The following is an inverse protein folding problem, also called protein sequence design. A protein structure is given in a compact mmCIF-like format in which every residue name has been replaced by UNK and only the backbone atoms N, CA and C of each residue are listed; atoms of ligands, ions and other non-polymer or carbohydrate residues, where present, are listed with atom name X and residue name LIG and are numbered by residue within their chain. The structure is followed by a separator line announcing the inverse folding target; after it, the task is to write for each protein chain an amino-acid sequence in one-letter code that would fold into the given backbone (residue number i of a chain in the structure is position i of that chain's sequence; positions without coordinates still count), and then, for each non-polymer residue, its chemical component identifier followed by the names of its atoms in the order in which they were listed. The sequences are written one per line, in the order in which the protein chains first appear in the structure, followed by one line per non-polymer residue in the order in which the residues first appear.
data_IF_352753803378
#
_entry.id   IF_352753803378
#
_cell.length_a   1.000
_cell.length_b   1.000
_cell.length_c   1.000
_cell.angle_alpha   90.00
_cell.angle_beta   90.00
_cell.angle_gamma   90.00
#
_symmetry.space_group_name_H-M   'P 1'
#
loop_
_entity.id
_entity.type
_entity.pdbx_description
1 polymer ?
#
# COMPACT_ATOMS: atom_id res chain seq x y z
N UNK A 1 -17.15 31.29 41.57
CA UNK A 1 -15.48 30.76 40.83
C UNK A 1 -16.39 29.63 40.06
N UNK A 2 -16.27 29.43 38.43
CA UNK A 2 -16.84 28.46 38.45
C UNK A 2 -16.85 28.10 36.51
N UNK A 3 -15.72 28.78 36.31
CA UNK A 3 -15.35 28.93 34.71
C UNK A 3 -13.98 28.41 33.71
N UNK A 4 -12.96 28.17 34.75
CA UNK A 4 -11.83 27.96 34.25
C UNK A 4 -11.51 26.40 34.12
N UNK A 5 -12.11 25.73 34.52
CA UNK A 5 -11.27 24.29 34.44
C UNK A 5 -12.60 23.81 33.66
N UNK A 6 -14.23 23.74 33.48
CA UNK A 6 -15.00 23.54 32.08
C UNK A 6 -14.30 23.74 31.37
N UNK A 7 -13.41 24.54 31.20
CA UNK A 7 -13.14 25.29 29.22
C UNK A 7 -11.49 24.43 29.03
N UNK A 8 -10.77 24.20 30.00
CA UNK A 8 -9.70 23.02 30.15
C UNK A 8 -10.43 21.41 29.79
N UNK A 9 -11.21 21.25 30.78
CA UNK A 9 -11.66 20.01 30.32
C UNK A 9 -12.18 19.97 29.08
N UNK A 10 -12.99 20.33 28.20
CA UNK A 10 -13.40 20.53 27.31
C UNK A 10 -12.23 20.12 25.84
N UNK A 11 -11.55 21.30 26.36
CA UNK A 11 -10.03 21.42 25.16
C UNK A 11 -9.58 20.21 25.51
N UNK A 12 -9.39 19.46 26.46
CA UNK A 12 -8.61 18.37 26.45
C UNK A 12 -9.40 16.72 25.66
N UNK A 13 -10.79 17.41 26.03
CA UNK A 13 -11.62 16.11 25.37
C UNK A 13 -11.66 16.56 23.93
N UNK A 14 -11.55 17.60 23.73
CA UNK A 14 -11.18 17.52 22.39
C UNK A 14 -10.11 17.57 21.27
N UNK A 15 -8.94 17.67 22.10
CA UNK A 15 -7.53 17.23 21.82
C UNK A 15 -7.65 15.33 21.69
N UNK A 16 -8.40 14.76 22.93
CA UNK A 16 -8.85 13.04 23.02
C UNK A 16 -9.66 12.92 21.45
N UNK A 17 -10.46 13.49 21.25
CA UNK A 17 -11.22 13.08 19.91
C UNK A 17 -10.16 13.58 18.39
N UNK A 18 -9.21 14.34 19.02
CA UNK A 18 -8.37 14.48 17.71
C UNK A 18 -7.24 13.14 17.50
N UNK A 19 -6.77 12.57 18.47
CA UNK A 19 -5.93 11.84 18.97
C UNK A 19 -6.90 10.72 19.02
N UNK A 20 -7.86 10.45 19.33
CA UNK A 20 -9.14 8.97 19.44
C UNK A 20 -9.89 8.59 17.45
N UNK A 21 -9.23 9.90 16.83
CA UNK A 21 -9.55 9.34 15.02
C UNK A 21 -8.39 8.43 14.80
N UNK A 22 -7.53 7.72 15.54
CA UNK A 22 -7.06 6.71 14.84
C UNK A 22 -8.25 5.31 14.54
N UNK A 23 -9.28 5.92 13.75
CA UNK A 23 -10.16 5.24 12.54
C UNK A 23 -9.58 5.62 11.50
N UNK A 24 -8.98 4.63 11.12
CA UNK A 24 -8.40 5.30 9.09
C UNK A 24 -9.85 4.77 8.97
N UNK A 25 -10.59 5.69 8.96
CA UNK A 25 -11.48 6.17 7.59
C UNK A 25 -10.37 6.30 6.46
N UNK A 26 -9.42 5.63 5.95
CA UNK A 26 -9.15 5.78 4.59
C UNK A 26 -10.64 5.22 4.33
N UNK A 27 -10.68 6.54 3.00
CA UNK A 27 -12.24 6.53 2.67
C UNK A 27 -12.45 5.03 1.60
N UNK A 28 -12.55 4.56 2.31
CA UNK A 28 -12.55 2.71 1.95
C UNK A 28 -12.24 2.74 0.35
N UNK A 29 -10.61 2.92 0.40
CA UNK A 29 -10.03 2.80 -0.73
C UNK A 29 -9.96 1.53 -1.09
N UNK A 30 -10.78 0.82 -1.60
CA UNK A 30 -11.12 -0.12 -2.51
C UNK A 30 -10.31 0.34 -3.79
N UNK A 31 -8.79 0.42 -4.15
CA UNK A 31 -8.43 0.79 -5.60
C UNK A 31 -8.93 -0.42 -6.44
N UNK A 32 -9.92 0.16 -7.10
CA UNK A 32 -10.40 -0.69 -8.23
C UNK A 32 -8.70 -1.67 -9.01
N UNK A 33 -8.84 -2.91 -8.37
CA UNK A 33 -7.29 -3.67 -8.67
C UNK A 33 -8.04 -3.99 -10.22
N UNK A 34 -6.97 -3.82 -11.59
CA UNK A 34 -7.48 -5.14 -12.36
C UNK A 34 -6.44 -6.36 -12.08
N UNK A 35 -6.92 -7.45 -12.95
CA UNK A 35 -6.18 -8.93 -12.32
C UNK A 35 -4.15 -8.37 -12.66
N UNK A 36 -4.14 -8.16 -11.67
CA UNK A 36 -2.50 -8.75 -12.14
C UNK A 36 -1.88 -9.48 -11.54
N UNK A 37 -2.22 -11.00 -11.78
CA UNK A 37 -1.65 -12.25 -11.12
C UNK A 37 -0.74 -12.31 -12.36
N UNK A 38 -0.63 -11.86 -13.27
CA UNK A 38 0.70 -12.12 -14.56
C UNK A 38 1.78 -11.15 -14.00
N UNK A 39 1.67 -10.02 -13.23
CA UNK A 39 2.86 -9.67 -12.18
C UNK A 39 3.59 -9.88 -11.60
N UNK A 40 2.64 -11.35 -10.55
CA UNK A 40 3.45 -12.36 -10.25
C UNK A 40 4.43 -13.10 -10.43
N UNK A 41 5.00 -13.00 -12.04
CA UNK A 41 5.21 -14.15 -12.34
C UNK A 41 7.30 -14.64 -11.97
N UNK A 42 7.60 -12.87 -10.99
CA UNK A 42 8.47 -12.85 -10.70
C UNK A 42 9.27 -13.31 -9.56
N UNK A 43 8.01 -14.80 -8.78
CA UNK A 43 8.64 -15.30 -7.89
C UNK A 43 8.62 -16.75 -7.64
N UNK A 44 8.47 -17.04 -9.34
CA UNK A 44 8.77 -18.22 -9.91
C UNK A 44 9.53 -18.24 -10.56
N UNK A 45 10.62 -19.49 -10.27
CA UNK A 45 11.94 -20.08 -11.75
C UNK A 45 11.01 -19.51 -12.73
N UNK A 46 11.70 -18.88 -13.97
CA UNK A 46 12.96 -18.73 -14.29
C UNK A 46 13.24 -16.69 -13.41
N UNK A 47 12.06 -16.19 -12.83
CA UNK A 47 11.94 -14.88 -12.63
C UNK A 47 12.15 -14.10 -13.47
N UNK A 48 11.42 -14.51 -14.44
CA UNK A 48 10.81 -13.19 -15.83
C UNK A 48 9.73 -12.20 -15.73
N UNK A 49 9.63 -11.36 -15.67
CA UNK A 49 8.97 -10.32 -15.46
C UNK A 49 8.03 -10.85 -16.97
N UNK A 50 6.79 -10.62 -16.32
CA UNK A 50 5.81 -10.63 -17.76
C UNK A 50 5.78 -9.66 -18.70
N UNK A 51 6.03 -9.50 -19.71
CA UNK A 51 5.52 -8.27 -20.70
C UNK A 51 4.42 -7.97 -20.72
N UNK A 52 3.19 -8.18 -20.07
CA UNK A 52 1.95 -8.41 -20.15
C UNK A 52 1.50 -7.41 -18.71
N UNK A 53 2.37 -7.39 -17.84
CA UNK A 53 2.70 -6.99 -17.09
C UNK A 53 2.30 -4.94 -16.67
N UNK A 54 3.70 -4.57 -17.48
CA UNK A 54 3.69 -3.70 -17.37
C UNK A 54 2.78 -2.55 -17.99
N UNK A 55 1.96 -3.07 -19.23
CA UNK A 55 0.53 -2.17 -19.54
C UNK A 55 -0.63 -2.21 -18.37
N UNK A 56 -0.61 -3.26 -17.75
CA UNK A 56 -1.77 -3.01 -16.61
C UNK A 56 -1.30 -2.50 -15.52
N UNK A 57 0.28 -2.06 -15.36
CA UNK A 57 0.25 -1.27 -14.19
C UNK A 57 0.82 0.64 -14.42
N UNK A 58 0.70 0.81 -16.48
CA UNK A 58 0.67 1.84 -16.84
C UNK A 58 -0.30 2.93 -16.46
N UNK A 59 -1.42 2.20 -16.31
CA UNK A 59 -3.43 3.05 -16.53
C UNK A 59 -2.93 3.03 -14.48
N UNK A 60 -2.41 2.96 -13.61
CA UNK A 60 -2.18 3.30 -12.26
C UNK A 60 -1.80 4.32 -11.81
N UNK A 61 -2.25 5.06 -11.05
CA UNK A 61 -1.60 6.25 -10.53
C UNK A 61 -0.36 5.31 -9.17
N UNK A 62 0.61 5.46 -8.64
CA UNK A 62 1.68 5.41 -7.74
C UNK A 62 1.05 4.66 -6.36
N UNK A 63 -0.39 5.28 -6.13
CA UNK A 63 -0.20 4.49 -4.75
C UNK A 63 -1.30 3.49 -5.01
N UNK A 64 -2.21 3.63 -6.32
CA UNK A 64 -2.99 2.46 -6.68
C UNK A 64 -1.88 1.23 -6.91
N UNK A 65 -1.38 1.46 -7.81
CA UNK A 65 0.01 0.60 -8.57
C UNK A 65 0.18 -0.28 -7.25
N UNK A 66 0.92 0.53 -6.04
CA UNK A 66 1.63 -0.14 -4.87
C UNK A 66 0.44 -1.07 -4.12
N UNK A 67 -0.18 -0.62 -3.67
CA UNK A 67 -1.57 -1.40 -3.18
C UNK A 67 -1.97 -2.65 -3.92
N UNK A 68 -2.56 -2.25 -5.33
CA UNK A 68 -2.99 -3.57 -6.14
C UNK A 68 -1.99 -4.98 -6.03
N UNK A 69 -0.76 -4.28 -6.45
CA UNK A 69 0.61 -5.24 -6.49
C UNK A 69 1.01 -5.90 -4.87
N UNK A 70 0.64 -5.14 -3.72
CA UNK A 70 1.47 -5.89 -2.96
C UNK A 70 0.03 -6.51 -2.42
N UNK A 71 -1.31 -6.63 -3.17
CA UNK A 71 -2.01 -7.74 -2.75
C UNK A 71 -1.99 -8.95 -3.47
N UNK A 72 -1.30 -9.00 -4.13
CA UNK A 72 -1.19 -9.93 -5.20
C UNK A 72 -0.15 -10.47 -5.07
N UNK A 73 1.53 -9.87 -4.85
CA UNK A 73 2.53 -10.38 -4.03
C UNK A 73 2.32 -11.01 -2.66
N UNK A 74 1.36 -10.61 -2.05
CA UNK A 74 0.60 -11.46 -0.61
C UNK A 74 0.43 -12.57 -0.38
N UNK A 75 -0.81 -12.65 -2.05
CA UNK A 75 -1.14 -13.66 -2.18
C UNK A 75 -0.52 -14.99 -2.14
N UNK A 76 0.90 -14.64 -2.89
CA UNK A 76 1.86 -15.75 -3.72
C UNK A 76 2.75 -15.92 -2.61
N UNK A 77 3.18 -15.19 -1.75
CA UNK A 77 3.97 -15.24 -0.58
C UNK A 77 3.62 -15.48 0.42
N UNK A 78 2.40 -16.75 0.51
CA UNK A 78 2.10 -17.70 1.26
C UNK A 78 2.61 -18.47 2.47
N UNK A 79 3.87 -18.20 2.52
CA UNK A 79 4.47 -19.34 3.75
C UNK A 79 6.15 -19.84 2.97
N UNK A 80 6.31 -19.55 1.90
CA UNK A 80 7.33 -20.27 1.31
C UNK A 80 8.83 -19.43 1.23
N UNK A 81 8.68 -17.89 0.82
CA UNK A 81 9.72 -17.51 0.81
C UNK A 81 10.10 -16.49 1.58
N UNK A 82 11.39 -15.94 2.54
CA UNK A 82 11.87 -15.19 2.95
C UNK A 82 12.01 -13.85 2.67
N UNK A 83 11.14 -13.66 1.45
CA UNK A 83 12.17 -12.13 0.19
C UNK A 83 11.00 -10.67 0.97
N UNK A 84 11.45 -10.22 1.82
CA UNK A 84 10.58 -8.56 1.50
C UNK A 84 9.51 -8.48 0.40
N UNK A 85 8.74 -8.42 1.04
CA UNK A 85 7.53 -8.15 -0.19
C UNK A 85 7.73 -6.14 -0.58
N UNK A 86 8.48 -5.58 -0.15
CA UNK A 86 8.92 -4.44 -0.15
C UNK A 86 9.55 -4.43 -1.50
N UNK A 87 10.94 -4.87 -1.70
CA UNK A 87 12.24 -5.37 -2.08
C UNK A 87 11.11 -5.86 -3.58
N UNK A 88 10.32 -6.98 -3.95
CA UNK A 88 9.21 -7.85 -4.83
C UNK A 88 8.33 -6.78 -5.51
N UNK A 89 8.20 -6.14 -4.84
CA UNK A 89 7.31 -4.56 -5.12
C UNK A 89 7.62 -3.89 -6.19
N UNK A 90 9.10 -3.35 -5.36
CA UNK A 90 10.44 -2.09 -5.90
C UNK A 90 10.53 -2.69 -7.50
N UNK A 91 11.08 -4.08 -7.30
CA UNK A 91 11.46 -4.94 -8.49
C UNK A 91 10.32 -4.93 -9.06
N UNK A 92 9.64 -5.17 -9.37
CA UNK A 92 8.79 -5.16 -10.29
C UNK A 92 7.99 -4.04 -11.19
N UNK A 93 8.01 -2.80 -10.31
CA UNK A 93 7.52 -1.41 -10.65
C UNK A 93 9.36 -1.13 -11.26
N UNK A 94 10.40 -1.12 -11.05
CA UNK A 94 11.68 -1.18 -11.58
C UNK A 94 11.38 -1.48 -13.06
N UNK A 95 11.27 -3.27 -13.21
CA UNK A 95 11.30 -3.94 -14.33
C UNK A 95 10.43 -3.18 -15.55
N UNK A 96 9.17 -2.11 -15.04
CA UNK A 96 8.44 -1.61 -15.78
C UNK A 96 8.69 0.22 -15.80
N UNK A 97 9.72 0.69 -15.45
CA UNK A 97 10.39 1.74 -15.72
C UNK A 97 9.77 2.49 -14.53
N UNK A 98 8.86 2.33 -13.69
CA UNK A 98 8.14 3.00 -12.39
C UNK A 98 9.34 3.29 -11.77
N UNK A 99 10.74 3.84 -11.78
CA UNK A 99 11.32 4.45 -11.10
C UNK A 99 11.42 5.75 -10.06
N UNK A 100 10.71 5.54 -9.25
CA UNK A 100 10.82 7.12 -8.16
C UNK A 100 11.11 7.10 -6.86
N UNK A 101 11.68 7.65 -6.31
CA UNK A 101 11.83 7.90 -5.11
C UNK A 101 10.52 8.85 -3.93
N UNK A 102 9.95 8.51 -3.32
CA UNK A 102 10.24 7.14 -2.48
C UNK A 102 10.27 5.90 -2.72
N UNK A 103 10.93 4.87 -2.11
CA UNK A 103 10.35 3.45 -2.26
C UNK A 103 9.60 2.81 -1.74
N UNK A 104 8.61 2.13 -2.56
CA UNK A 104 7.59 1.62 -1.92
C UNK A 104 7.24 0.70 -0.88
N UNK A 105 6.26 0.47 -0.49
CA UNK A 105 6.11 -0.56 0.96
C UNK A 105 4.67 -0.77 0.59
N UNK A 106 4.86 -2.17 0.69
CA UNK A 106 3.49 -2.67 1.39
C UNK A 106 3.05 -2.94 3.02
N UNK A 107 2.08 -1.85 2.99
CA UNK A 107 1.33 -1.71 4.17
C UNK A 107 0.67 -3.22 4.45
#
# INVERSE_FOLDING_TARGET
MGSKSVAFLLFLDLLFFSMATSNPLVPNFQPKCPDLRICANILLPPFIPDSNCCPLIEGLIDLQASVCLCSVLKLNIGGIITISLDILLNLQLNNCGRHKPPTYTCQ
#
